data_IF_311627291309
#
_entry.id   IF_311627291309
#
_cell.length_a   1.000
_cell.length_b   1.000
_cell.length_c   1.000
_cell.angle_alpha   90.00
_cell.angle_beta   90.00
_cell.angle_gamma   90.00
#
_symmetry.space_group_name_H-M   'P 1'
#
loop_
_entity.id
_entity.type
_entity.pdbx_description
1 polymer ?
#
# COMPACT_ATOMS: atom_id res chain seq x y z
N UNK A 1 23.55 30.83 10.09
CA UNK A 1 24.26 32.06 9.11
C UNK A 1 22.97 32.02 7.97
N UNK A 2 21.94 33.31 8.32
CA UNK A 2 22.16 34.16 7.52
C UNK A 2 21.38 34.42 6.04
N UNK A 3 19.98 34.54 6.66
CA UNK A 3 19.22 35.62 5.84
C UNK A 3 19.18 35.73 4.43
N UNK A 4 18.48 35.95 3.40
CA UNK A 4 18.02 36.17 2.10
C UNK A 4 16.93 36.44 1.32
N UNK A 5 15.89 37.10 1.78
CA UNK A 5 14.82 37.59 0.96
C UNK A 5 15.13 38.57 0.29
N UNK A 6 14.52 37.86 -1.30
CA UNK A 6 14.48 38.94 -2.40
C UNK A 6 13.20 38.21 -3.43
N UNK A 7 12.43 39.40 -3.47
CA UNK A 7 11.81 40.29 -3.96
C UNK A 7 11.82 39.92 -5.38
N UNK A 8 10.47 40.17 -5.99
CA UNK A 8 10.11 40.57 -6.93
C UNK A 8 10.46 41.02 -8.62
N UNK A 9 10.94 41.31 -9.34
CA UNK A 9 11.13 41.69 -10.10
C UNK A 9 10.30 41.64 -11.39
N UNK A 10 9.28 42.36 -11.93
CA UNK A 10 8.16 42.57 -13.01
C UNK A 10 8.49 42.97 -14.32
N UNK A 11 8.24 42.46 -15.20
CA UNK A 11 8.13 42.64 -16.71
C UNK A 11 9.77 42.31 -18.15
N UNK A 12 9.51 41.06 -18.48
CA UNK A 12 10.15 41.29 -19.70
C UNK A 12 9.93 40.12 -20.15
N UNK A 13 9.20 39.61 -21.64
CA UNK A 13 8.89 38.39 -22.13
C UNK A 13 9.51 38.21 -23.49
N UNK A 14 10.29 36.73 -22.90
CA UNK A 14 10.61 36.07 -24.48
C UNK A 14 10.38 34.33 -24.43
N UNK A 15 9.85 33.97 -25.28
CA UNK A 15 9.77 32.47 -26.02
C UNK A 15 10.71 31.51 -26.26
N UNK A 16 10.86 30.22 -26.30
CA UNK A 16 11.51 29.45 -27.09
C UNK A 16 11.84 28.71 -25.13
N UNK A 17 12.13 27.09 -25.46
CA UNK A 17 11.57 25.92 -26.17
C UNK A 17 10.96 24.99 -25.37
N UNK A 18 10.00 24.31 -26.01
CA UNK A 18 9.27 23.06 -26.28
C UNK A 18 10.12 21.75 -25.85
N UNK A 19 10.12 20.91 -25.36
CA UNK A 19 9.39 19.75 -25.56
C UNK A 19 8.62 19.37 -24.66
N UNK A 20 7.37 18.70 -25.11
CA UNK A 20 6.40 17.36 -25.38
C UNK A 20 6.31 17.11 -24.27
N UNK A 21 4.79 16.54 -23.34
CA UNK A 21 4.01 15.54 -24.94
C UNK A 21 2.63 15.76 -23.53
N UNK A 22 1.63 16.19 -23.87
CA UNK A 22 0.52 15.78 -23.63
C UNK A 22 -0.50 16.47 -22.55
N UNK A 23 -1.14 17.78 -23.09
CA UNK A 23 -2.12 18.46 -22.23
C UNK A 23 -3.11 17.65 -23.42
N UNK A 24 -4.27 17.08 -23.07
CA UNK A 24 -5.36 16.98 -24.30
C UNK A 24 -6.80 17.87 -23.76
N UNK A 25 -6.49 19.25 -24.70
CA UNK A 25 -7.34 19.61 -24.40
C UNK A 25 -8.82 19.35 -25.49
N UNK A 26 -9.83 19.28 -25.42
CA UNK A 26 -10.89 19.92 -26.20
C UNK A 26 -11.97 21.05 -25.44
N UNK A 27 -12.01 21.94 -26.51
CA UNK A 27 -13.19 22.36 -26.34
C UNK A 27 -13.62 22.46 -27.22
N UNK A 28 -15.32 22.73 -26.81
CA UNK A 28 -16.06 23.16 -28.23
C UNK A 28 -16.36 24.55 -28.32
N UNK A 29 -16.15 25.01 -29.83
CA UNK A 29 -17.20 26.03 -29.94
C UNK A 29 -17.69 26.32 -30.75
N UNK A 30 -19.06 26.99 -30.91
CA UNK A 30 -19.70 27.30 -31.97
C UNK A 30 -21.37 28.09 -31.24
N UNK A 31 -21.59 29.31 -32.09
CA UNK A 31 -22.19 30.41 -31.68
C UNK A 31 -23.81 29.96 -32.90
N UNK A 32 -24.73 30.81 -32.81
CA UNK A 32 -25.20 31.58 -32.88
C UNK A 32 -27.22 31.45 -32.32
N UNK A 33 -27.25 32.51 -31.74
CA UNK A 33 -28.29 33.58 -32.61
C UNK A 33 -29.66 33.57 -32.34
N UNK A 34 -30.85 33.79 -31.60
CA UNK A 34 -31.84 34.60 -31.70
C UNK A 34 -32.22 35.04 -30.88
N UNK A 35 -33.09 35.87 -30.98
CA UNK A 35 -34.34 36.67 -29.62
C UNK A 35 -35.01 36.14 -29.32
N UNK A 36 -35.63 35.46 -27.87
CA UNK A 36 -37.13 35.27 -27.99
C UNK A 36 -37.49 36.37 -26.66
N UNK A 37 -37.79 37.85 -27.14
CA UNK A 37 -38.66 38.33 -26.24
C UNK A 37 -39.80 37.60 -26.04
N UNK A 38 -40.04 37.13 -24.46
CA UNK A 38 -40.77 37.27 -23.36
C UNK A 38 -41.12 37.78 -22.52
N UNK A 39 -41.88 38.62 -22.37
CA UNK A 39 -42.41 39.12 -21.27
C UNK A 39 -43.51 38.46 -20.49
N UNK A 40 -43.23 37.87 -19.47
CA UNK A 40 -44.21 37.13 -18.36
C UNK A 40 -43.63 37.76 -16.89
N UNK A 41 -44.35 38.16 -16.32
CA UNK A 41 -44.73 38.36 -15.19
C UNK A 41 -43.48 37.62 -13.74
N UNK A 42 -42.22 38.41 -13.03
CA UNK A 42 -41.55 38.17 -12.28
C UNK A 42 -42.74 37.24 -11.23
N UNK A 43 -42.80 36.27 -10.56
CA UNK A 43 -43.54 36.14 -9.47
C UNK A 43 -42.51 36.87 -8.65
N UNK A 44 -42.90 37.69 -7.82
CA UNK A 44 -42.00 38.31 -6.42
C UNK A 44 -41.73 37.04 -5.65
N UNK A 45 -40.87 36.45 -5.84
CA UNK A 45 -40.19 35.29 -4.97
C UNK A 45 -39.89 36.59 -3.85
N UNK A 46 -40.56 36.38 -2.60
CA UNK A 46 -40.00 36.57 -1.40
C UNK A 46 -39.63 35.54 -0.77
N UNK A 47 -37.96 35.93 -1.59
CA UNK A 47 -37.21 35.08 -0.98
C UNK A 47 -37.17 35.51 0.70
N UNK A 48 -38.17 34.65 1.78
CA UNK A 48 -37.34 34.88 3.14
C UNK A 48 -36.25 34.33 2.71
N UNK A 49 -35.11 35.39 2.98
CA UNK A 49 -34.30 34.98 3.77
C UNK A 49 -34.56 34.51 4.88
N UNK A 50 -34.51 33.14 5.17
CA UNK A 50 -34.19 32.84 6.46
C UNK A 50 -32.66 32.71 7.15
N UNK A 51 -32.71 33.93 7.83
CA UNK A 51 -31.50 34.26 8.42
C UNK A 51 -31.50 33.22 9.58
N UNK A 52 -30.50 32.06 8.81
CA UNK A 52 -30.26 31.17 9.84
C UNK A 52 -29.30 31.82 11.02
N UNK A 53 -29.61 32.71 12.08
CA UNK A 53 -29.23 33.34 13.16
C UNK A 53 -28.71 32.15 14.51
N UNK A 54 -28.51 31.10 14.12
CA UNK A 54 -28.03 30.50 15.33
C UNK A 54 -26.74 30.13 15.60
N UNK A 55 -25.80 30.92 15.88
CA UNK A 55 -24.28 30.73 15.82
C UNK A 55 -23.91 29.31 15.80
N UNK A 56 -22.44 29.35 15.50
CA UNK A 56 -21.61 27.98 14.92
C UNK A 56 -21.94 26.71 16.08
N UNK A 57 -22.80 26.85 16.75
CA UNK A 57 -22.80 25.87 17.84
C UNK A 57 -23.80 24.97 18.77
N UNK A 58 -24.79 25.97 18.81
CA UNK A 58 -26.69 25.39 18.72
C UNK A 58 -27.93 25.81 17.82
N UNK A 59 -27.50 25.34 16.66
CA UNK A 59 -29.34 25.61 15.95
C UNK A 59 -29.75 23.76 15.42
N UNK A 60 -30.37 23.69 15.65
CA UNK A 60 -31.06 22.47 15.06
C UNK A 60 -31.24 22.42 13.38
N UNK A 61 -31.02 21.30 12.77
CA UNK A 61 -31.30 21.11 11.49
C UNK A 61 -29.95 21.27 10.39
N UNK A 62 -28.35 20.63 10.91
CA UNK A 62 -27.29 20.87 10.58
C UNK A 62 -27.35 18.75 9.38
N UNK A 63 -27.82 18.32 9.62
CA UNK A 63 -28.43 17.06 8.92
C UNK A 63 -27.18 16.89 7.52
N UNK A 64 -27.89 18.12 6.73
CA UNK A 64 -27.19 17.64 5.46
C UNK A 64 -25.16 18.41 5.84
N UNK A 65 -24.73 18.68 6.56
CA UNK A 65 -23.62 18.68 6.91
C UNK A 65 -23.27 17.84 7.91
N UNK A 66 -23.68 16.77 8.43
CA UNK A 66 -23.23 15.60 8.66
C UNK A 66 -23.32 14.71 7.75
N UNK A 67 -23.62 14.83 6.62
CA UNK A 67 -24.28 13.63 5.67
C UNK A 67 -23.07 14.23 4.60
N UNK A 68 -22.71 15.31 4.65
CA UNK A 68 -21.52 16.14 3.85
C UNK A 68 -20.34 15.84 4.25
N UNK A 69 -20.10 15.89 5.74
CA UNK A 69 -18.64 15.51 6.73
C UNK A 69 -18.03 13.73 6.26
N UNK A 70 -19.49 12.55 6.50
CA UNK A 70 -19.30 12.01 5.97
C UNK A 70 -19.26 11.26 4.60
N UNK A 71 -19.63 11.73 3.59
CA UNK A 71 -19.16 11.79 2.12
C UNK A 71 -18.02 12.09 2.21
N UNK A 72 -17.56 12.99 2.48
CA UNK A 72 -16.28 14.07 2.63
C UNK A 72 -15.16 12.35 3.16
N UNK A 73 -15.33 12.08 4.04
CA UNK A 73 -14.49 10.86 4.84
C UNK A 73 -14.35 10.00 3.71
N UNK A 74 -15.35 9.28 3.46
CA UNK A 74 -16.04 8.15 2.26
C UNK A 74 -15.10 8.83 0.94
N UNK A 75 -15.13 9.79 0.33
CA UNK A 75 -14.30 10.42 -1.09
C UNK A 75 -12.89 10.84 -0.44
N UNK A 76 -12.44 10.84 0.55
CA UNK A 76 -11.07 10.84 0.76
C UNK A 76 -10.73 9.19 0.89
N UNK A 77 -11.52 8.45 1.71
CA UNK A 77 -10.53 6.81 2.11
C UNK A 77 -10.67 6.59 0.32
N UNK A 78 -11.86 6.66 -0.64
CA UNK A 78 -11.85 6.20 -1.83
C UNK A 78 -10.25 7.02 -2.53
N UNK A 79 -9.88 7.83 -2.47
CA UNK A 79 -8.28 8.26 -3.10
C UNK A 79 -7.42 7.63 -2.64
N UNK A 80 -7.30 7.34 -1.34
CA UNK A 80 -5.95 7.03 -0.05
C UNK A 80 -6.53 5.02 -0.48
N UNK A 81 -7.34 4.52 -0.82
CA UNK A 81 -7.83 3.08 -1.18
C UNK A 81 -6.83 2.64 -2.15
N UNK A 82 -7.23 3.74 -3.46
CA UNK A 82 -6.57 3.33 -4.50
C UNK A 82 -5.07 3.55 -4.45
N UNK A 83 -4.72 4.48 -4.06
CA UNK A 83 -3.11 4.99 -3.87
C UNK A 83 -2.20 3.78 -3.20
N UNK A 84 -2.79 3.32 -1.97
CA UNK A 84 -2.21 2.11 -1.17
C UNK A 84 -2.24 0.99 -2.29
N UNK A 85 -3.85 0.51 -2.89
CA UNK A 85 -3.44 -0.89 -4.19
C UNK A 85 -2.52 -0.70 -4.92
N UNK A 86 -2.54 0.84 -5.46
CA UNK A 86 -1.38 0.69 -6.51
C UNK A 86 0.30 0.84 -6.04
N UNK A 87 0.71 1.46 -5.14
CA UNK A 87 1.78 0.67 -4.69
C UNK A 87 2.02 -0.67 -3.85
N UNK A 88 1.10 -1.29 -3.14
CA UNK A 88 1.39 -2.60 -2.91
C UNK A 88 1.62 -3.22 -4.29
N UNK A 89 0.67 -3.47 -5.47
CA UNK A 89 1.25 -3.77 -6.88
C UNK A 89 2.55 -3.34 -7.33
N UNK A 90 2.48 -1.90 -7.07
CA UNK A 90 3.90 -1.41 -8.69
C UNK A 90 5.32 -2.13 -7.31
N UNK A 91 5.11 -1.96 -5.82
CA UNK A 91 6.48 -2.43 -5.40
C UNK A 91 6.21 -3.51 -4.73
N UNK A 92 5.60 -3.94 -3.90
CA UNK A 92 4.87 -5.41 -3.24
C UNK A 92 5.29 -6.45 -3.81
N UNK A 93 5.00 -6.67 -5.26
CA UNK A 93 5.08 -7.89 -6.07
C UNK A 93 6.67 -7.69 -6.63
N UNK A 94 7.45 -6.76 -7.13
CA UNK A 94 8.93 -7.19 -7.58
C UNK A 94 9.27 -6.96 -6.30
N UNK A 95 8.97 -6.18 -5.24
CA UNK A 95 10.06 -6.72 -3.72
C UNK A 95 9.86 -8.73 -3.43
N UNK A 96 8.66 -9.16 -3.63
CA UNK A 96 8.57 -10.57 -3.17
C UNK A 96 9.22 -11.28 -4.42
N UNK A 97 8.68 -10.82 -5.34
CA UNK A 97 9.17 -11.88 -6.29
C UNK A 97 10.92 -12.30 -6.47
N UNK A 98 11.77 -11.02 -6.28
CA UNK A 98 13.03 -10.82 -5.94
C UNK A 98 13.71 -11.74 -4.76
N UNK A 99 12.70 -11.42 -3.51
CA UNK A 99 12.94 -12.52 -2.64
C UNK A 99 12.55 -13.86 -2.56
N UNK A 100 11.69 -14.58 -2.71
CA UNK A 100 11.62 -15.81 -3.87
C UNK A 100 12.22 -16.20 -4.36
N UNK A 101 12.77 -15.64 -5.41
CA UNK A 101 13.79 -15.73 -6.40
C UNK A 101 15.21 -15.90 -6.07
N UNK A 102 16.12 -15.09 -4.93
CA UNK A 102 17.19 -15.58 -4.11
C UNK A 102 16.98 -16.50 -3.41
N UNK A 103 15.67 -16.99 -2.30
CA UNK A 103 15.42 -18.02 -1.54
C UNK A 103 15.28 -19.15 -2.33
N UNK A 104 14.89 -19.28 -3.34
CA UNK A 104 14.44 -20.18 -4.09
C UNK A 104 16.10 -20.94 -4.90
N UNK A 105 17.07 -20.14 -5.45
CA UNK A 105 18.25 -20.16 -5.31
C UNK A 105 19.40 -20.84 -4.28
N UNK A 106 19.12 -20.12 -3.44
CA UNK A 106 19.83 -20.20 -1.75
C UNK A 106 19.45 -21.95 -1.67
N UNK A 107 17.90 -22.41 -1.39
CA UNK A 107 17.43 -23.03 -1.28
C UNK A 107 18.18 -24.27 -1.84
N UNK A 108 17.91 -24.32 -3.10
CA UNK A 108 18.89 -25.35 -4.40
C UNK A 108 20.45 -25.33 -4.19
N UNK A 109 20.81 -24.57 -3.61
CA UNK A 109 22.41 -24.53 -3.10
C UNK A 109 22.57 -25.54 -2.12
N UNK A 110 21.96 -25.42 -0.83
CA UNK A 110 21.65 -25.90 0.19
C UNK A 110 21.62 -27.26 0.02
N UNK A 111 20.67 -27.53 -0.98
CA UNK A 111 20.04 -29.09 -1.16
C UNK A 111 21.29 -29.45 -1.96
N UNK A 112 22.06 -28.82 -2.61
CA UNK A 112 23.31 -29.74 -3.55
C UNK A 112 24.88 -30.24 -2.92
N UNK A 113 24.53 -29.18 -1.45
CA UNK A 113 25.87 -29.04 -0.82
C UNK A 113 26.02 -30.89 -0.08
N UNK A 114 27.03 -31.29 -0.01
CA UNK A 114 27.26 -32.27 0.86
C UNK A 114 26.81 -31.75 2.23
N UNK A 115 26.65 -33.20 2.97
CA UNK A 115 25.73 -32.95 4.55
C UNK A 115 27.35 -33.24 5.49
N UNK A 116 27.70 -32.22 6.62
CA UNK A 116 28.96 -32.18 7.43
C UNK A 116 29.11 -33.48 7.78
N UNK A 117 30.02 -34.31 8.34
CA UNK A 117 30.05 -35.26 8.69
C UNK A 117 29.48 -35.34 10.72
N UNK A 118 29.11 -36.47 11.05
CA UNK A 118 28.67 -36.57 12.64
C UNK A 118 29.72 -36.57 13.30
N UNK A 119 29.58 -35.06 14.24
CA UNK A 119 30.35 -35.23 15.15
C UNK A 119 29.44 -35.15 16.44
N UNK A 120 29.87 -36.04 17.54
CA UNK A 120 28.85 -36.46 18.75
C UNK A 120 29.24 -35.08 19.47
N UNK A 121 28.59 -33.82 19.90
CA UNK A 121 28.98 -33.05 20.93
C UNK A 121 27.89 -33.14 21.77
N UNK A 122 28.90 -33.18 23.09
CA UNK A 122 28.28 -33.39 23.81
C UNK A 122 26.84 -32.78 24.59
N UNK A 123 26.93 -31.39 24.52
CA UNK A 123 26.01 -30.14 24.34
C UNK A 123 24.71 -30.25 23.73
N UNK A 124 25.20 -31.00 22.28
CA UNK A 124 23.85 -31.16 21.25
C UNK A 124 23.07 -32.25 21.41
N UNK A 125 21.54 -32.23 21.14
CA UNK A 125 20.63 -33.27 21.44
C UNK A 125 20.46 -33.70 23.10
N UNK A 126 21.03 -33.04 23.77
CA UNK A 126 20.37 -33.31 25.50
C UNK A 126 19.18 -34.07 25.81
N UNK A 127 18.25 -34.95 25.94
CA UNK A 127 17.34 -35.25 26.46
C UNK A 127 17.55 -35.88 28.15
N UNK A 128 17.26 -34.63 28.79
CA UNK A 128 16.60 -35.33 30.55
C UNK A 128 15.40 -35.88 30.63
N UNK A 129 14.30 -35.80 29.87
CA UNK A 129 12.99 -36.43 29.98
C UNK A 129 12.68 -36.73 28.50
N UNK A 130 11.89 -38.01 28.28
CA UNK A 130 11.92 -38.63 26.85
C UNK A 130 10.31 -37.66 26.26
N UNK A 131 10.54 -37.45 24.95
CA UNK A 131 9.43 -36.57 24.54
C UNK A 131 7.60 -37.64 24.89
N UNK A 132 6.56 -36.89 24.50
CA UNK A 132 5.52 -37.98 25.57
C UNK A 132 4.47 -38.07 24.14
N UNK A 133 5.52 -38.28 22.54
CA UNK A 133 4.95 -38.91 21.55
C UNK A 133 6.08 -40.25 20.98
N UNK A 134 5.44 -41.16 19.95
CA UNK A 134 6.60 -41.46 19.07
C UNK A 134 7.46 -42.71 20.15
N UNK A 135 8.36 -42.68 19.78
CA UNK A 135 10.00 -43.15 20.61
C UNK A 135 10.84 -42.69 22.17
N UNK A 136 10.15 -41.22 22.07
CA UNK A 136 10.95 -40.33 23.26
C UNK A 136 11.65 -39.81 22.75
N UNK A 137 12.69 -40.45 21.47
CA UNK A 137 13.92 -39.72 21.37
C UNK A 137 13.81 -39.11 20.13
N UNK A 138 12.44 -38.77 18.89
CA UNK A 138 12.50 -37.76 18.15
C UNK A 138 11.72 -36.97 18.32
N UNK A 139 11.78 -35.43 18.07
CA UNK A 139 10.98 -33.89 18.14
C UNK A 139 10.35 -34.25 16.81
N UNK A 140 8.84 -33.29 17.57
CA UNK A 140 7.88 -33.15 16.31
C UNK A 140 8.06 -33.28 15.18
N UNK A 141 9.59 -32.62 14.50
CA UNK A 141 9.46 -32.70 13.27
C UNK A 141 11.15 -33.10 12.75
N UNK A 142 11.03 -34.48 13.56
CA UNK A 142 11.82 -35.15 13.21
C UNK A 142 12.20 -35.45 11.66
N UNK A 143 13.71 -34.64 10.77
CA UNK A 143 14.28 -35.14 9.90
C UNK A 143 15.10 -36.16 9.38
N UNK A 144 15.18 -37.77 9.08
CA UNK A 144 15.78 -38.73 9.19
C UNK A 144 17.16 -38.80 8.64
N UNK A 145 17.09 -37.64 7.65
CA UNK A 145 18.25 -37.70 6.97
C UNK A 145 19.16 -36.42 7.08
N UNK A 146 19.11 -35.62 7.97
CA UNK A 146 19.38 -33.96 8.20
C UNK A 146 19.44 -34.23 9.71
N UNK A 147 18.64 -34.92 10.63
CA UNK A 147 18.83 -34.59 12.01
C UNK A 147 19.36 -35.78 12.56
N UNK A 148 20.32 -36.15 13.26
CA UNK A 148 20.73 -36.75 14.04
C UNK A 148 20.37 -37.22 15.59
N UNK A 149 20.71 -38.59 15.46
CA UNK A 149 20.09 -39.23 17.04
C UNK A 149 21.29 -39.26 18.15
N UNK A 150 21.08 -38.67 19.68
CA UNK A 150 22.44 -39.62 20.50
C UNK A 150 22.76 -40.49 20.59
N UNK A 151 23.82 -41.36 20.02
CA UNK A 151 23.88 -42.79 19.95
C UNK A 151 23.62 -43.29 18.77
N UNK A 152 22.84 -42.98 17.60
CA UNK A 152 23.41 -43.57 16.58
C UNK A 152 23.17 -42.96 15.58
N UNK A 153 23.64 -41.37 16.01
CA UNK A 153 24.06 -40.53 14.51
C UNK A 153 22.90 -40.61 13.49
N UNK A 154 22.98 -40.67 12.13
CA UNK A 154 22.29 -40.17 11.37
C UNK A 154 21.56 -41.59 10.68
N UNK A 155 20.35 -41.15 10.78
CA UNK A 155 19.48 -42.70 10.78
C UNK A 155 19.56 -42.88 8.98
N UNK A 156 19.58 -41.93 8.01
CA UNK A 156 19.47 -42.40 7.39
C UNK A 156 20.28 -41.73 6.20
N UNK A 157 21.02 -41.92 5.17
CA UNK A 157 21.89 -41.27 3.95
C UNK A 157 20.75 -40.04 3.04
N UNK A 158 21.05 -39.20 3.09
CA UNK A 158 20.58 -38.41 1.97
C UNK A 158 20.53 -39.10 0.72
N UNK A 159 19.52 -39.56 0.52
CA UNK A 159 19.24 -39.87 -1.46
C UNK A 159 19.82 -38.99 -2.13
N UNK A 160 20.58 -39.36 -3.44
CA UNK A 160 20.51 -38.26 -4.00
C UNK A 160 19.07 -38.33 -5.26
N UNK A 161 18.56 -37.37 -4.58
CA UNK A 161 17.07 -36.71 -5.76
C UNK A 161 18.15 -35.44 -6.87
#
# INVERSE_FOLDING_TARGET
MVFGRGQSCPSCPKQLCAINFWCFHSQPSSMSLLPRLAIRARPAAVKVSQRSSSGQFYGSNNFDDFGKGLTHQLKTAEGTKETWKKIFFACSIPCLLMTMYAAWSDHKKHHASARPDYVHYQYLNIRNKPFPWGDGNHSLFHNKTEQFVPGVGYEADRGHH
#
